data_IF_196631597831
#
_entry.id   IF_196631597831
#
_cell.length_a   1.000
_cell.length_b   1.000
_cell.length_c   1.000
_cell.angle_alpha   90.00
_cell.angle_beta   90.00
_cell.angle_gamma   90.00
#
_symmetry.space_group_name_H-M   'P 1'
#
loop_
_entity.id
_entity.type
_entity.pdbx_description
1 polymer ?
#
# COMPACT_ATOMS: atom_id res chain seq x y z
N UNK A 1 9.88 -3.48 -1.95
CA UNK A 1 9.67 -4.70 -1.01
C UNK A 1 8.32 -4.41 -0.91
N UNK A 2 7.18 -5.80 -0.82
CA UNK A 2 5.86 -5.99 -0.70
C UNK A 2 5.57 -6.77 1.11
N UNK A 3 5.15 -6.32 2.06
CA UNK A 3 5.13 -6.32 3.48
C UNK A 3 3.43 -6.29 3.53
N UNK A 4 3.08 -7.22 4.47
CA UNK A 4 1.57 -7.55 4.63
C UNK A 4 2.04 -7.14 6.35
N UNK A 5 1.46 -6.18 6.84
CA UNK A 5 1.85 -5.32 7.52
C UNK A 5 0.06 -5.62 8.64
N UNK A 6 0.09 -4.90 10.20
CA UNK A 6 -1.68 -4.40 10.95
C UNK A 6 -1.72 -3.08 10.31
N UNK A 7 -3.70 -3.11 9.54
CA UNK A 7 -3.52 -2.07 9.05
C UNK A 7 -3.64 -0.40 9.68
N UNK A 8 -3.82 -0.63 11.43
CA UNK A 8 -3.59 0.55 12.11
C UNK A 8 -1.37 0.80 12.30
N UNK A 9 -0.62 0.01 11.53
CA UNK A 9 0.28 0.46 11.92
C UNK A 9 0.95 1.77 11.91
N UNK A 10 -0.04 2.93 11.61
CA UNK A 10 -0.11 4.22 10.85
C UNK A 10 -0.10 4.79 12.54
N UNK A 11 -1.15 3.89 13.12
CA UNK A 11 -1.44 5.03 14.45
C UNK A 11 -1.40 4.45 15.40
N UNK A 12 -1.15 5.52 16.73
CA UNK A 12 -0.56 5.33 17.59
C UNK A 12 0.32 6.34 18.32
N UNK A 13 1.56 5.69 19.17
CA UNK A 13 2.55 6.96 19.16
C UNK A 13 3.59 7.03 18.82
N UNK A 14 4.01 5.59 18.24
CA UNK A 14 5.60 5.91 17.45
C UNK A 14 5.08 5.63 15.86
N UNK A 15 4.26 6.24 15.52
CA UNK A 15 4.52 6.26 13.64
C UNK A 15 4.93 7.25 13.43
N UNK A 16 5.64 8.72 14.16
CA UNK A 16 6.27 9.30 13.69
C UNK A 16 7.92 8.41 13.15
N UNK A 17 7.96 7.46 14.32
CA UNK A 17 9.55 6.55 14.14
C UNK A 17 9.47 5.63 13.07
N UNK A 18 8.56 5.28 13.08
CA UNK A 18 8.42 4.28 11.71
C UNK A 18 8.01 4.94 10.30
N UNK A 19 7.34 6.33 10.16
CA UNK A 19 7.58 6.74 9.23
C UNK A 19 8.99 7.55 8.63
N UNK A 20 9.82 7.91 9.60
CA UNK A 20 10.74 8.43 9.46
C UNK A 20 11.89 7.24 9.09
N UNK A 21 11.61 5.89 9.96
CA UNK A 21 13.03 4.75 9.19
C UNK A 21 12.54 4.46 8.09
N UNK A 22 11.22 4.38 7.62
CA UNK A 22 10.63 3.71 5.87
C UNK A 22 11.23 4.86 5.23
N UNK A 23 11.07 6.41 5.56
CA UNK A 23 11.24 7.05 4.72
C UNK A 23 12.73 7.52 4.47
N UNK A 24 13.40 6.59 5.49
CA UNK A 24 15.05 6.80 4.98
C UNK A 24 15.34 6.35 4.09
N UNK A 25 15.31 5.17 3.51
CA UNK A 25 15.79 4.70 2.15
C UNK A 25 14.61 3.92 1.76
N UNK A 26 13.74 4.48 1.72
CA UNK A 26 12.14 3.91 0.85
C UNK A 26 11.20 5.44 0.59
N UNK A 27 10.79 4.68 -0.37
CA UNK A 27 9.96 5.34 -0.56
C UNK A 27 8.48 4.88 -0.45
N UNK A 28 7.48 5.16 0.29
CA UNK A 28 6.33 4.09 0.12
C UNK A 28 5.03 4.47 -1.00
N UNK A 29 4.58 3.87 -1.71
CA UNK A 29 4.64 3.51 -2.99
C UNK A 29 2.68 3.20 -2.93
N UNK A 30 2.32 2.45 -2.12
CA UNK A 30 1.26 1.81 -1.71
C UNK A 30 0.69 1.57 -0.11
N UNK A 31 -0.43 1.52 0.45
CA UNK A 31 -0.77 1.10 1.35
C UNK A 31 -2.56 0.78 0.91
N UNK A 32 -2.64 -0.72 0.73
CA UNK A 32 -3.72 -1.44 0.47
C UNK A 32 -4.42 -2.27 1.50
N UNK A 33 -5.23 -1.50 2.12
CA UNK A 33 -6.30 -2.60 3.18
C UNK A 33 -6.87 -3.74 2.53
N UNK A 34 -6.75 -4.58 3.01
CA UNK A 34 -7.13 -6.47 2.88
C UNK A 34 -8.84 -5.56 3.14
N UNK A 35 -9.51 -6.91 2.01
CA UNK A 35 -11.05 -6.48 2.76
C UNK A 35 -11.31 -7.05 4.18
N UNK A 36 -11.99 -7.02 4.84
CA UNK A 36 -12.41 -6.86 6.26
C UNK A 36 -12.71 -8.76 6.13
N UNK A 37 -13.52 -8.70 5.52
CA UNK A 37 -14.04 -9.85 5.28
C UNK A 37 -13.10 -11.35 5.60
N UNK A 38 -11.58 -11.23 5.13
CA UNK A 38 -10.27 -11.99 5.48
C UNK A 38 -10.24 -12.27 7.16
N UNK A 39 -10.84 -11.52 7.82
CA UNK A 39 -10.39 -11.09 9.16
C UNK A 39 -11.47 -11.23 9.98
N UNK A 40 -11.06 -12.39 11.00
CA UNK A 40 -11.98 -12.63 12.52
C UNK A 40 -12.72 -11.03 12.93
N UNK A 41 -11.78 -10.11 12.76
CA UNK A 41 -12.14 -8.99 13.20
C UNK A 41 -11.09 -7.73 12.62
N UNK A 42 -11.53 -6.51 13.03
CA UNK A 42 -10.94 -5.19 12.52
C UNK A 42 -9.74 -4.98 13.25
N UNK A 43 -9.70 -5.92 14.35
CA UNK A 43 -8.26 -5.46 14.81
C UNK A 43 -7.09 -6.54 14.75
N UNK A 44 -7.56 -7.53 13.54
CA UNK A 44 -6.62 -8.43 12.98
C UNK A 44 -6.48 -8.06 11.19
N UNK A 45 -7.25 -7.12 11.12
CA UNK A 45 -7.00 -6.21 9.54
C UNK A 45 -5.55 -6.16 9.18
N UNK A 46 -5.46 -6.81 8.29
CA UNK A 46 -3.92 -6.52 7.63
C UNK A 46 -4.30 -5.50 6.18
N UNK A 47 -2.91 -4.77 5.69
CA UNK A 47 -3.07 -4.09 5.09
C UNK A 47 -1.53 -4.33 3.89
N UNK A 48 -1.04 -4.34 2.97
CA UNK A 48 -0.46 -4.57 1.80
C UNK A 48 0.51 -3.10 2.17
N UNK A 49 1.52 -3.14 2.49
CA UNK A 49 2.60 -2.42 2.39
C UNK A 49 3.39 -2.38 1.18
N UNK A 50 3.72 -1.00 0.13
CA UNK A 50 4.68 -1.61 -0.91
C UNK A 50 5.45 -0.68 -0.27
N UNK A 51 6.90 -0.75 -0.80
CA UNK A 51 7.66 0.23 -0.84
C UNK A 51 8.89 0.28 -1.77
N UNK A 52 9.51 1.17 -2.41
CA UNK A 52 10.45 1.17 -3.01
C UNK A 52 11.86 1.99 -2.66
N UNK A 53 13.21 0.91 -2.78
CA UNK A 53 13.98 1.84 -2.37
C UNK A 53 14.68 2.93 -3.07
N UNK A 54 14.70 3.90 -2.69
CA UNK A 54 15.74 5.26 -2.96
C UNK A 54 16.44 5.06 -3.69
N UNK A 55 16.56 5.50 -4.78
CA UNK A 55 17.70 4.89 -6.02
C UNK A 55 17.69 6.52 -6.53
N UNK A 56 19.19 7.68 -6.52
CA UNK A 56 19.62 8.78 -7.42
C UNK A 56 19.09 8.66 -9.10
N UNK A 57 17.84 9.51 -9.46
CA UNK A 57 17.79 9.59 -10.86
C UNK A 57 16.79 8.43 -11.30
N UNK A 58 16.21 7.76 -9.96
CA UNK A 58 15.21 6.81 -10.49
C UNK A 58 14.13 6.77 -9.68
N UNK A 59 14.05 7.13 -8.53
CA UNK A 59 12.89 7.14 -7.74
C UNK A 59 12.88 8.69 -7.49
N UNK A 60 11.17 9.02 -7.98
CA UNK A 60 10.54 10.29 -7.85
C UNK A 60 9.82 10.14 -6.63
N UNK A 61 9.06 11.24 -5.55
CA UNK A 61 8.18 11.39 -5.27
C UNK A 61 6.84 10.95 -6.02
N UNK A 62 6.36 10.28 -5.48
CA UNK A 62 5.06 9.39 -5.98
C UNK A 62 3.94 9.79 -4.93
N UNK A 63 2.18 9.73 -5.38
CA UNK A 63 1.07 10.06 -4.77
C UNK A 63 1.56 8.82 -4.47
N UNK A 64 1.34 8.37 -2.61
CA UNK A 64 1.10 7.16 -2.51
C UNK A 64 -0.33 7.11 -2.52
N UNK A 65 -0.59 5.50 -3.14
CA UNK A 65 -1.89 5.36 -3.54
C UNK A 65 -2.17 4.18 -1.57
N UNK A 66 -3.39 5.56 -1.52
CA UNK A 66 -4.14 4.48 -0.09
C UNK A 66 -5.67 4.15 -0.68
N UNK A 67 -5.79 2.85 -0.65
CA UNK A 67 -7.15 2.02 -1.28
C UNK A 67 -7.24 1.07 -0.33
N UNK A 68 -8.51 0.94 -0.58
CA UNK A 68 -9.02 -0.90 0.32
C UNK A 68 -9.48 -1.59 -1.04
N UNK A 69 -8.93 -2.87 -0.92
CA UNK A 69 -9.20 -3.48 -1.78
C UNK A 69 -10.59 -4.37 -1.48
N UNK A 70 -11.50 -4.46 -2.50
CA UNK A 70 -12.93 -5.13 -2.26
C UNK A 70 -12.78 -6.32 -2.41
N UNK A 71 -14.16 -6.97 -1.85
CA UNK A 71 -14.16 -8.13 -1.46
C UNK A 71 -13.74 -9.55 -2.33
N UNK A 72 -13.04 -9.79 -2.13
CA UNK A 72 -12.31 -11.15 -2.97
C UNK A 72 -13.85 -11.87 -3.80
N UNK A 73 -14.52 -12.16 -3.26
CA UNK A 73 -15.76 -12.99 -3.54
C UNK A 73 -17.00 -11.56 -4.34
N UNK A 74 -16.63 -10.86 -4.55
CA UNK A 74 -16.95 -10.22 -5.85
C UNK A 74 -16.51 -9.44 -6.69
N UNK A 75 -16.10 -10.55 -7.77
CA UNK A 75 -15.51 -11.17 -8.85
C UNK A 75 -15.17 -9.44 -9.69
N UNK A 76 -16.71 -8.72 -9.82
CA UNK A 76 -16.72 -7.74 -10.53
C UNK A 76 -15.86 -6.03 -10.07
N UNK A 77 -16.24 -5.94 -8.51
CA UNK A 77 -15.33 -4.86 -7.72
C UNK A 77 -13.87 -5.19 -8.02
N UNK A 78 -13.75 -6.36 -7.95
CA UNK A 78 -12.24 -6.83 -7.32
C UNK A 78 -11.78 -6.61 -9.42
N UNK A 79 -12.12 -7.05 -10.35
CA UNK A 79 -11.67 -6.92 -11.54
C UNK A 79 -11.70 -5.15 -11.76
N UNK A 80 -12.53 -4.27 -11.59
CA UNK A 80 -12.60 -2.98 -10.99
C UNK A 80 -11.52 -2.48 -10.75
N UNK A 81 -11.33 -2.94 -9.30
CA UNK A 81 -9.99 -2.75 -8.21
C UNK A 81 -8.48 -2.94 -9.38
N UNK A 82 -8.20 -3.84 -9.67
CA UNK A 82 -6.83 -4.18 -10.50
C UNK A 82 -6.67 -3.50 -11.71
N UNK A 83 -8.15 -3.35 -12.17
CA UNK A 83 -7.79 -2.15 -13.67
C UNK A 83 -7.00 -0.70 -13.01
N UNK A 84 -7.87 -0.21 -12.01
CA UNK A 84 -7.57 1.69 -11.97
C UNK A 84 -5.76 0.96 -11.06
N UNK A 85 -6.06 0.05 -10.40
CA UNK A 85 -4.28 -0.18 -9.58
C UNK A 85 -3.82 -0.23 -10.75
N UNK A 86 -3.63 -1.04 -11.45
CA UNK A 86 -2.85 -1.19 -12.93
C UNK A 86 -2.48 0.14 -13.87
N UNK A 87 -3.59 0.75 -13.81
CA UNK A 87 -3.42 2.39 -14.63
C UNK A 87 -2.77 3.28 -13.55
N UNK A 88 -3.14 3.40 -12.57
CA UNK A 88 -2.25 4.16 -11.27
C UNK A 88 -0.73 3.17 -11.30
N UNK A 89 -0.16 2.33 -11.31
CA UNK A 89 1.04 1.68 -11.57
C UNK A 89 1.76 2.16 -12.85
N UNK A 90 0.89 2.32 -14.00
CA UNK A 90 1.79 2.44 -15.48
C UNK A 90 1.91 4.10 -15.08
N UNK A 91 1.29 4.90 -14.39
CA UNK A 91 1.37 6.26 -14.18
C UNK A 91 2.48 6.92 -13.53
N UNK A 92 2.46 6.02 -12.16
CA UNK A 92 3.74 6.61 -11.12
C UNK A 92 4.92 5.54 -11.14
N UNK A 93 4.99 4.26 -11.82
CA UNK A 93 5.85 4.05 -12.12
C UNK A 93 7.21 4.41 -12.98
N UNK A 94 8.41 4.41 -12.79
CA UNK A 94 9.32 5.17 -13.88
C UNK A 94 9.24 3.51 -15.04
N UNK A 95 9.10 4.22 -16.22
CA UNK A 95 9.18 3.03 -17.29
C UNK A 95 10.70 2.52 -17.20
N UNK A 96 11.23 1.23 -17.21
CA UNK A 96 12.54 0.79 -17.02
C UNK A 96 12.96 1.31 -18.28
#
# INVERSE_FOLDING_TARGET
AFLVVPSNIFTGEHVKQLEKYIATETEMQAFLNLPPTLFKNEKARKSILILQKKKSGETKPVEVLLANIPDFKNPSQFQGFMTELNQWMDTNRPKK
#
